data_IF_856831427545
#
_entry.id   IF_856831427545
#
_cell.length_a   1.000
_cell.length_b   1.000
_cell.length_c   1.000
_cell.angle_alpha   90.00
_cell.angle_beta   90.00
_cell.angle_gamma   90.00
#
_symmetry.space_group_name_H-M   'P 1'
#
loop_
_entity.id
_entity.type
_entity.pdbx_description
1 polymer ?
#
# COMPACT_ATOMS: atom_id res chain seq x y z
N UNK A 1 40.40 58.66 -40.37
CA UNK A 1 39.29 57.64 -41.27
C UNK A 1 39.49 56.41 -39.78
N UNK A 2 38.76 56.32 -39.09
CA UNK A 2 38.73 55.57 -37.73
C UNK A 2 37.93 54.20 -37.79
N UNK A 3 38.93 53.27 -37.92
CA UNK A 3 38.07 51.79 -37.99
C UNK A 3 37.70 51.27 -37.03
N UNK A 4 35.61 51.42 -36.59
CA UNK A 4 35.44 50.47 -35.48
C UNK A 4 35.80 48.85 -35.89
N UNK A 5 36.18 47.93 -34.86
CA UNK A 5 36.16 46.87 -34.29
C UNK A 5 35.10 46.45 -34.07
N UNK A 6 33.82 46.03 -34.53
CA UNK A 6 32.64 45.21 -33.21
C UNK A 6 32.95 43.86 -32.82
N UNK A 7 33.51 44.04 -31.81
CA UNK A 7 33.20 42.36 -31.03
C UNK A 7 32.24 41.79 -31.07
N UNK A 8 31.74 40.58 -31.33
CA UNK A 8 30.45 39.52 -31.22
C UNK A 8 30.81 39.12 -30.40
N UNK A 9 30.42 39.35 -29.49
CA UNK A 9 30.31 38.07 -27.73
C UNK A 9 29.41 37.52 -27.86
N UNK A 10 29.43 35.96 -28.62
CA UNK A 10 28.77 34.72 -28.46
C UNK A 10 28.33 34.26 -27.15
N UNK A 11 27.93 34.35 -26.19
CA UNK A 11 27.55 34.22 -25.27
C UNK A 11 26.57 32.43 -25.14
N UNK A 12 27.64 31.50 -25.00
CA UNK A 12 26.99 30.36 -25.15
C UNK A 12 26.45 29.83 -23.31
N UNK A 13 25.11 29.75 -23.50
CA UNK A 13 24.25 29.21 -22.96
C UNK A 13 24.12 27.75 -22.46
N UNK A 14 24.99 27.35 -21.50
CA UNK A 14 25.10 25.90 -21.11
C UNK A 14 24.36 26.52 -20.35
N UNK A 15 23.14 25.67 -20.63
CA UNK A 15 21.87 24.62 -20.04
C UNK A 15 22.17 23.53 -20.07
N UNK A 16 22.80 23.19 -18.22
CA UNK A 16 22.85 22.49 -17.38
C UNK A 16 21.31 21.58 -17.02
N UNK A 17 21.27 20.66 -18.56
CA UNK A 17 20.35 19.64 -18.00
C UNK A 17 20.71 18.88 -16.72
N UNK A 18 19.96 19.24 -15.72
CA UNK A 18 20.09 18.51 -14.37
C UNK A 18 19.18 17.39 -14.03
N UNK A 19 19.85 16.58 -14.63
CA UNK A 19 19.59 14.96 -15.00
C UNK A 19 19.36 14.50 -13.18
N UNK A 20 18.08 14.54 -12.48
CA UNK A 20 18.30 13.69 -11.26
C UNK A 20 18.75 11.88 -11.57
N UNK A 21 19.65 12.11 -11.22
CA UNK A 21 20.28 10.58 -10.99
C UNK A 21 19.34 10.34 -9.66
N UNK A 22 18.36 9.34 -10.51
CA UNK A 22 17.82 8.18 -9.55
C UNK A 22 18.84 7.44 -8.94
N UNK A 23 19.07 7.25 -7.86
CA UNK A 23 20.12 6.37 -7.40
C UNK A 23 19.41 5.05 -6.91
N UNK A 24 19.89 4.36 -8.07
CA UNK A 24 19.18 2.78 -8.01
C UNK A 24 19.79 2.42 -6.57
N UNK A 25 18.89 1.98 -5.50
CA UNK A 25 19.35 1.58 -4.60
C UNK A 25 20.43 0.55 -4.91
N UNK A 26 21.46 -0.08 -4.43
CA UNK A 26 21.60 -1.14 -4.34
C UNK A 26 20.94 -2.50 -3.95
N UNK A 27 21.62 -4.02 -4.14
CA UNK A 27 20.45 -4.74 -3.58
C UNK A 27 21.15 -5.27 -2.43
N UNK A 28 20.60 -5.55 -1.29
CA UNK A 28 20.87 -6.14 0.16
C UNK A 28 21.79 -7.36 -0.23
N UNK A 29 23.07 -7.20 0.28
CA UNK A 29 24.39 -7.94 0.98
C UNK A 29 23.36 -9.46 1.94
N UNK A 30 23.69 -10.42 1.87
CA UNK A 30 23.31 -11.35 2.34
C UNK A 30 23.60 -10.96 3.92
N UNK A 31 24.92 -10.49 4.47
CA UNK A 31 24.36 -9.77 5.72
C UNK A 31 23.54 -8.58 6.32
N UNK A 32 23.17 -8.26 5.46
CA UNK A 32 22.48 -7.26 5.46
C UNK A 32 20.88 -7.54 5.86
N UNK A 33 20.56 -8.86 4.74
CA UNK A 33 19.39 -9.39 4.78
C UNK A 33 19.15 -10.17 6.04
N UNK A 34 20.21 -10.93 6.40
CA UNK A 34 20.23 -11.87 7.62
C UNK A 34 19.44 -10.92 8.65
N UNK A 35 20.79 -9.46 8.77
CA UNK A 35 20.52 -9.22 10.30
C UNK A 35 19.17 -8.14 10.41
N UNK A 36 18.21 -7.85 9.23
CA UNK A 36 17.02 -7.62 8.72
C UNK A 36 16.04 -8.92 9.74
N UNK A 37 16.36 -9.67 9.01
CA UNK A 37 15.44 -11.16 9.66
C UNK A 37 15.87 -11.60 10.97
N UNK A 38 16.72 -11.49 11.34
CA UNK A 38 17.53 -11.98 13.10
C UNK A 38 16.11 -10.96 13.71
N UNK A 39 16.21 -9.13 13.49
CA UNK A 39 14.98 -8.25 14.20
C UNK A 39 14.04 -9.14 14.70
N UNK A 40 13.50 -9.78 13.53
CA UNK A 40 12.10 -10.34 13.26
C UNK A 40 11.75 -11.23 14.07
N UNK A 41 13.03 -12.55 13.92
CA UNK A 41 12.61 -13.69 14.29
C UNK A 41 11.80 -14.59 13.32
N UNK A 42 11.18 -15.67 13.35
CA UNK A 42 9.81 -16.22 12.84
C UNK A 42 8.78 -15.75 12.65
N UNK A 43 8.49 -14.92 11.93
CA UNK A 43 7.37 -14.63 11.13
C UNK A 43 6.05 -15.98 11.31
N UNK A 44 5.17 -15.22 12.22
CA UNK A 44 3.71 -16.64 11.99
C UNK A 44 2.53 -15.48 12.08
N UNK A 45 1.78 -16.25 11.02
CA UNK A 45 0.14 -15.05 10.98
C UNK A 45 -0.46 -15.25 9.66
N UNK A 46 -1.11 -14.55 9.71
CA UNK A 46 -2.27 -14.83 8.18
C UNK A 46 -2.16 -13.63 7.63
N UNK A 47 -3.64 -13.93 6.77
CA UNK A 47 -4.39 -12.34 6.18
C UNK A 47 -5.16 -12.25 7.01
N UNK A 48 -5.12 -10.97 7.45
CA UNK A 48 -6.54 -10.18 8.68
C UNK A 48 -7.17 -9.44 8.14
N UNK A 49 -8.27 -9.42 8.75
CA UNK A 49 -9.36 -8.55 8.08
C UNK A 49 -10.29 -8.67 9.76
N UNK A 50 -10.89 -7.66 9.77
CA UNK A 50 -12.09 -7.70 11.28
C UNK A 50 -13.18 -8.48 10.53
N UNK A 51 -13.67 -9.61 11.79
CA UNK A 51 -14.41 -10.13 11.19
C UNK A 51 -16.55 -9.30 11.05
N UNK A 52 -16.14 -7.90 11.25
CA UNK A 52 -16.87 -7.10 11.47
C UNK A 52 -17.41 -6.35 9.59
N UNK A 53 -15.93 -6.56 8.88
CA UNK A 53 -15.78 -6.03 7.58
C UNK A 53 -16.07 -6.68 6.97
N UNK A 54 -16.53 -6.60 5.47
CA UNK A 54 -16.50 -7.71 4.30
C UNK A 54 -15.74 -7.97 3.58
N UNK A 55 -14.78 -6.89 3.72
CA UNK A 55 -13.49 -6.32 2.81
C UNK A 55 -12.92 -5.48 3.28
N UNK A 56 -11.33 -4.90 2.05
CA UNK A 56 -10.39 -4.40 3.24
C UNK A 56 -11.02 -2.78 2.72
N UNK A 57 -12.36 -2.53 2.04
CA UNK A 57 -12.46 -1.23 1.90
C UNK A 57 -13.12 -0.85 3.49
N UNK A 58 -14.53 -1.97 3.70
CA UNK A 58 -15.35 -1.73 5.05
C UNK A 58 -13.98 -1.83 6.20
N UNK A 59 -12.98 -2.29 6.09
CA UNK A 59 -12.27 -2.59 7.38
C UNK A 59 -11.67 -1.06 7.31
N UNK A 60 -11.26 -0.22 6.15
CA UNK A 60 -11.11 1.33 6.43
C UNK A 60 -11.78 2.68 6.02
N UNK A 61 -12.79 2.29 5.86
CA UNK A 61 -13.99 3.75 5.74
C UNK A 61 -14.19 3.90 6.69
N UNK A 62 -14.61 4.94 6.96
CA UNK A 62 -14.84 6.34 8.52
C UNK A 62 -15.67 5.40 8.89
N UNK A 63 -16.75 4.99 8.70
CA UNK A 63 -18.17 4.77 8.99
C UNK A 63 -17.80 3.41 9.67
N UNK A 64 -17.19 2.38 9.09
CA UNK A 64 -17.23 0.99 9.22
C UNK A 64 -15.80 0.41 10.05
N UNK A 65 -14.68 1.14 10.24
CA UNK A 65 -13.95 0.75 11.10
C UNK A 65 -13.87 0.69 12.35
N UNK A 66 -13.85 -0.34 12.74
CA UNK A 66 -14.23 -0.93 14.16
C UNK A 66 -12.58 -2.11 14.88
N UNK A 67 -12.09 -0.31 15.85
CA UNK A 67 -10.86 -1.00 16.49
C UNK A 67 -11.16 -1.54 18.02
N UNK A 68 -12.54 -1.84 18.52
CA UNK A 68 -12.94 -2.86 19.30
C UNK A 68 -12.75 -4.12 18.48
N UNK A 69 -13.04 -4.44 17.34
CA UNK A 69 -12.99 -5.96 17.05
C UNK A 69 -11.83 -6.09 16.80
N UNK A 70 -10.68 -5.47 15.86
CA UNK A 70 -9.82 -5.14 15.50
C UNK A 70 -8.86 -5.99 16.81
N UNK A 71 -8.85 -4.92 18.01
CA UNK A 71 -8.18 -5.12 19.18
C UNK A 71 -8.58 -6.75 19.78
N UNK A 72 -9.65 -7.18 19.81
CA UNK A 72 -10.15 -8.32 20.70
C UNK A 72 -9.71 -9.64 19.56
N UNK A 73 -9.66 -9.31 17.96
CA UNK A 73 -9.26 -10.61 17.00
C UNK A 73 -7.72 -10.12 17.04
N UNK A 74 -6.88 -9.48 17.32
CA UNK A 74 -5.90 -9.62 17.33
C UNK A 74 -5.33 -9.89 18.59
N UNK A 75 -5.80 -9.89 19.90
CA UNK A 75 -5.49 -10.58 21.22
C UNK A 75 -5.73 -12.07 20.84
N UNK A 76 -6.60 -12.45 20.28
CA UNK A 76 -6.68 -13.83 20.20
C UNK A 76 -5.78 -14.76 19.46
N UNK A 77 -4.94 -13.84 18.61
CA UNK A 77 -4.07 -14.33 17.80
C UNK A 77 -2.42 -13.89 18.62
N UNK A 78 -2.71 -13.39 19.09
CA UNK A 78 -1.80 -13.38 20.46
C UNK A 78 -1.14 -14.47 20.82
N UNK A 79 -2.58 -14.47 21.73
CA UNK A 79 -2.48 -15.74 22.36
C UNK A 79 -2.22 -17.23 21.77
N UNK A 80 -2.38 -17.18 20.70
CA UNK A 80 -2.29 -19.05 19.44
C UNK A 80 -0.91 -18.51 19.39
N UNK A 81 -0.27 -17.64 19.52
CA UNK A 81 1.25 -17.66 19.04
C UNK A 81 1.55 -16.73 17.92
N UNK A 82 0.79 -15.97 16.75
CA UNK A 82 0.91 -15.30 15.60
C UNK A 82 1.67 -13.64 16.20
N UNK A 83 2.51 -13.51 15.21
CA UNK A 83 3.15 -12.39 16.00
C UNK A 83 3.21 -11.63 14.36
N UNK A 84 2.60 -11.35 13.80
CA UNK A 84 2.65 -10.93 12.14
C UNK A 84 1.26 -11.28 11.76
N UNK A 85 0.42 -9.75 10.76
CA UNK A 85 -0.26 -9.83 10.18
C UNK A 85 -0.29 -9.45 8.38
N UNK A 86 -1.04 -10.10 7.74
CA UNK A 86 -0.63 -9.29 6.08
C UNK A 86 -2.16 -8.40 6.10
N UNK A 87 -2.10 -7.26 5.40
CA UNK A 87 -3.22 -6.71 5.65
C UNK A 87 -3.33 -5.85 4.29
N UNK A 88 -4.43 -6.01 4.24
CA UNK A 88 -4.66 -5.48 2.22
C UNK A 88 -5.30 -3.78 3.04
N UNK A 89 -4.47 -2.98 2.16
CA UNK A 89 -5.22 -1.73 2.09
C UNK A 89 -6.21 -1.59 0.36
N UNK A 90 -6.53 -0.39 0.02
CA UNK A 90 -7.24 -0.09 -1.16
C UNK A 90 -7.06 1.41 -1.67
N UNK A 91 -7.08 1.68 -3.00
CA UNK A 91 -6.86 3.24 -2.82
C UNK A 91 -7.84 3.94 -3.13
N UNK A 92 -8.88 3.21 -3.53
CA UNK A 92 -10.72 4.33 -3.28
C UNK A 92 -10.30 4.85 -2.03
N UNK A 93 -10.55 3.57 -0.45
CA UNK A 93 -10.69 4.54 0.56
C UNK A 93 -9.39 5.94 0.87
N UNK A 94 -8.20 5.34 0.06
CA UNK A 94 -7.02 6.91 0.58
C UNK A 94 -7.77 7.61 -0.60
N UNK A 95 -8.48 7.75 -1.64
CA UNK A 95 -8.79 8.75 -2.62
C UNK A 95 -10.11 9.24 -1.85
N UNK A 96 -10.77 8.84 -1.75
CA UNK A 96 -11.92 9.38 -0.35
C UNK A 96 -11.78 10.23 0.76
N UNK A 97 -10.99 9.83 1.47
CA UNK A 97 -10.66 10.19 3.35
C UNK A 97 -9.02 10.15 3.50
N UNK A 98 -7.97 10.25 2.43
CA UNK A 98 -6.72 10.10 2.67
C UNK A 98 -6.37 10.27 3.99
N UNK A 99 -6.41 11.47 4.80
CA UNK A 99 -6.09 11.60 5.82
C UNK A 99 -6.87 11.61 7.28
N UNK A 100 -7.69 10.58 6.93
CA UNK A 100 -8.64 9.65 7.88
C UNK A 100 -8.24 8.40 7.70
N UNK A 101 -7.94 7.56 6.68
CA UNK A 101 -7.23 6.60 6.06
C UNK A 101 -6.18 6.64 6.75
N UNK A 102 -5.19 7.91 6.92
CA UNK A 102 -3.62 7.64 7.26
C UNK A 102 -4.02 7.67 8.45
N UNK A 103 -4.87 7.71 9.33
CA UNK A 103 -5.34 8.10 10.34
C UNK A 103 -5.69 6.93 11.18
N UNK A 104 -6.48 5.75 10.23
CA UNK A 104 -7.02 4.40 10.96
C UNK A 104 -5.90 3.55 10.96
N UNK A 105 -5.41 3.70 9.63
CA UNK A 105 -3.68 2.71 9.57
C UNK A 105 -2.97 3.32 10.68
N UNK A 106 -3.03 4.31 11.37
CA UNK A 106 -1.59 4.23 12.66
C UNK A 106 -2.60 3.98 13.86
N UNK A 107 -3.76 4.19 14.06
CA UNK A 107 -4.92 3.37 15.00
C UNK A 107 -4.50 1.31 14.95
N UNK A 108 -4.46 1.36 13.98
CA UNK A 108 -4.52 -0.08 13.52
C UNK A 108 -3.62 -0.74 13.95
N UNK A 109 -2.53 -0.10 13.45
CA UNK A 109 -0.81 -0.41 13.93
C UNK A 109 -0.17 -0.12 15.49
N UNK A 110 -1.20 0.91 16.08
CA UNK A 110 -1.36 0.94 17.47
C UNK A 110 -2.00 -0.73 18.60
N UNK A 111 -2.76 -0.72 17.86
CA UNK A 111 -3.57 -1.98 18.12
C UNK A 111 -2.49 -3.19 17.69
N UNK A 112 -2.25 -3.50 17.19
CA UNK A 112 -1.06 -4.37 16.57
C UNK A 112 -0.10 -4.38 17.59
N UNK A 113 0.63 -3.27 17.42
CA UNK A 113 1.75 -3.06 18.33
C UNK A 113 1.41 -3.85 20.09
N UNK A 114 0.47 -3.51 20.47
CA UNK A 114 0.05 -3.88 21.55
C UNK A 114 -0.22 -5.30 22.08
N UNK A 115 -0.48 -5.82 20.77
CA UNK A 115 -0.30 -7.48 21.04
C UNK A 115 0.73 -8.45 19.83
N UNK A 116 2.13 -7.37 20.32
CA UNK A 116 3.35 -8.00 19.58
C UNK A 116 3.09 -8.63 18.75
N UNK A 117 2.26 -8.09 17.36
CA UNK A 117 2.05 -8.26 16.09
C UNK A 117 2.61 -7.09 15.16
N UNK A 118 3.68 -7.62 14.26
CA UNK A 118 3.67 -6.92 13.25
C UNK A 118 3.13 -7.02 12.03
N UNK A 119 3.09 -5.78 11.39
CA UNK A 119 2.06 -5.95 10.16
C UNK A 119 2.73 -5.80 8.53
N UNK A 120 2.46 -6.84 7.50
CA UNK A 120 2.67 -6.47 6.24
C UNK A 120 2.03 -5.77 5.34
N UNK A 121 1.54 -4.56 5.08
CA UNK A 121 0.85 -4.19 4.08
C UNK A 121 0.74 -4.31 2.52
N UNK A 122 -0.73 -4.68 2.19
CA UNK A 122 -0.60 -5.04 0.59
C UNK A 122 -1.29 -3.95 0.09
N UNK A 123 -0.70 -3.48 -0.83
CA UNK A 123 -1.52 -1.97 -1.45
C UNK A 123 -2.09 -2.55 -2.42
N UNK A 124 -2.08 -3.25 -3.45
CA UNK A 124 -2.63 -3.87 -4.90
C UNK A 124 -3.40 -5.68 -4.71
N UNK A 125 -4.62 -5.71 -5.19
CA UNK A 125 -4.71 -6.92 -4.95
C UNK A 125 -5.74 -7.31 -6.87
N UNK A 126 -5.05 -8.89 -7.30
CA UNK A 126 -5.96 -8.94 -8.24
C UNK A 126 -7.04 -9.77 -8.39
N UNK A 127 -7.15 -10.07 -7.29
CA UNK A 127 -8.18 -11.31 -6.87
C UNK A 127 -9.27 -10.68 -7.01
N UNK A 128 -10.42 -11.36 -7.22
CA UNK A 128 -12.08 -11.40 -7.07
C UNK A 128 -12.76 -10.40 -7.81
N UNK A 129 -13.44 -9.61 -6.99
CA UNK A 129 -14.82 -9.17 -7.73
C UNK A 129 -14.10 -7.51 -8.74
N UNK A 130 -13.75 -7.41 -9.40
CA UNK A 130 -13.21 -6.25 -10.19
C UNK A 130 -13.64 -4.97 -10.29
N UNK A 131 -15.42 -5.36 -9.68
CA UNK A 131 -15.67 -4.31 -9.79
C UNK A 131 -16.25 -3.45 -8.29
N UNK A 132 -16.16 -2.45 -7.84
CA UNK A 132 -16.34 -2.10 -6.17
C UNK A 132 -16.89 -0.59 -6.49
N UNK A 133 -17.16 -0.16 -5.46
CA UNK A 133 -17.53 0.94 -5.04
C UNK A 133 -17.14 1.47 -3.30
N UNK A 134 -17.42 3.14 -3.33
CA UNK A 134 -17.11 3.26 -1.74
C UNK A 134 -18.91 2.57 -1.05
N UNK A 135 -18.55 2.66 0.37
CA UNK A 135 -19.86 2.92 1.25
C UNK A 135 -19.98 1.51 1.44
N UNK A 136 -20.95 1.26 1.83
CA UNK A 136 -21.43 -0.32 2.17
C UNK A 136 -21.52 -1.55 1.14
N UNK A 137 -20.39 -2.37 1.63
CA UNK A 137 -20.41 -3.18 0.11
C UNK A 137 -21.48 -4.24 0.18
N UNK A 138 -21.66 -4.98 -0.61
CA UNK A 138 -22.97 -6.13 -0.81
C UNK A 138 -22.43 -7.44 -0.01
N UNK A 139 -23.40 -8.03 0.43
CA UNK A 139 -23.36 -9.06 1.50
C UNK A 139 -22.39 -10.29 0.50
N UNK A 140 -21.67 -10.71 0.81
CA UNK A 140 -20.88 -12.12 0.79
C UNK A 140 -21.93 -12.92 -0.11
N UNK A 141 -21.77 -13.76 -1.18
CA UNK A 141 -22.83 -14.86 -1.30
C UNK A 141 -22.16 -16.11 -0.38
N UNK A 142 -23.25 -16.80 0.23
CA UNK A 142 -22.76 -18.06 1.06
C UNK A 142 -21.90 -19.22 0.08
N UNK A 143 -21.38 -20.07 0.87
CA UNK A 143 -20.49 -21.05 0.29
C UNK A 143 -19.42 -20.64 -1.15
N UNK A 144 -19.90 -19.14 -1.26
CA UNK A 144 -18.33 -18.84 -2.57
C UNK A 144 -17.31 -18.15 -1.95
N UNK A 145 -16.20 -18.70 -2.54
CA UNK A 145 -15.10 -18.65 -1.93
C UNK A 145 -14.82 -17.22 -1.83
N UNK A 146 -14.75 -15.94 -0.80
CA UNK A 146 -14.09 -14.95 -1.02
C UNK A 146 -14.80 -13.59 -2.15
N UNK A 147 -16.51 -14.12 -1.80
CA UNK A 147 -17.28 -13.67 -2.97
C UNK A 147 -17.65 -12.42 -2.51
N UNK A 148 -17.26 -11.77 -1.32
CA UNK A 148 -17.01 -9.89 -0.56
C UNK A 148 -15.78 -9.51 -1.05
N UNK A 149 -14.87 -10.24 -1.31
CA UNK A 149 -13.63 -9.01 -1.34
C UNK A 149 -13.67 -8.50 -2.77
N UNK A 150 -12.88 -7.71 -2.82
CA UNK A 150 -12.55 -6.47 -3.91
C UNK A 150 -11.23 -6.45 -4.44
N UNK A 151 -10.95 -6.39 -6.02
CA UNK A 151 -9.20 -6.28 -6.58
C UNK A 151 -9.53 -4.60 -6.08
N UNK A 152 -8.19 -4.16 -6.23
CA UNK A 152 -7.69 -2.92 -6.07
C UNK A 152 -6.36 -3.35 -7.19
N UNK A 153 -5.91 -2.06 -8.61
CA UNK A 153 -7.55 -1.97 -8.92
C UNK A 153 -8.37 -2.24 -9.39
N UNK A 154 -8.75 -3.87 -10.10
CA UNK A 154 -9.34 -4.37 -11.11
C UNK A 154 -9.63 -3.65 -12.18
N UNK A 155 -11.00 -3.78 -12.65
CA UNK A 155 -11.45 -3.05 -14.00
C UNK A 155 -10.67 -1.76 -14.73
N UNK A 156 -10.60 -1.12 -13.41
CA UNK A 156 -10.15 -0.03 -13.95
C UNK A 156 -9.11 0.43 -14.43
N UNK A 157 -8.05 -0.71 -13.83
CA UNK A 157 -6.77 -0.92 -14.54
C UNK A 157 -7.14 -1.80 -16.21
N UNK A 158 -7.73 -2.53 -16.08
CA UNK A 158 -7.45 -3.59 -17.31
C UNK A 158 -8.62 -3.10 -18.43
N UNK A 159 -9.55 -2.45 -18.09
CA UNK A 159 -10.64 -2.18 -19.15
C UNK A 159 -10.76 -0.05 -19.04
N UNK A 160 -10.51 0.18 -18.07
CA UNK A 160 -10.27 1.82 -17.69
C UNK A 160 -8.97 1.86 -18.94
N UNK A 161 -9.10 3.60 -18.42
CA UNK A 161 -8.04 4.56 -19.01
C UNK A 161 -6.58 4.27 -18.41
N UNK A 162 -5.86 4.00 -18.18
CA UNK A 162 -4.64 3.75 -17.46
C UNK A 162 -3.79 5.02 -17.69
N UNK A 163 -4.41 5.94 -18.12
CA UNK A 163 -3.29 7.28 -18.23
C UNK A 163 -3.89 7.63 -17.07
N UNK A 164 -5.49 7.83 -16.86
CA UNK A 164 -5.99 8.16 -15.80
C UNK A 164 -5.51 7.21 -14.33
N UNK A 165 -5.83 5.66 -13.90
CA UNK A 165 -5.70 5.64 -13.25
C UNK A 165 -4.11 5.21 -12.52
N UNK A 166 -2.95 5.10 -13.32
CA UNK A 166 -1.86 4.99 -12.91
C UNK A 166 -1.18 6.20 -12.07
N UNK A 167 -1.54 7.51 -12.70
CA UNK A 167 -0.67 8.55 -11.51
C UNK A 167 -1.72 8.41 -10.49
N UNK A 168 -3.02 7.96 -10.44
CA UNK A 168 -3.93 8.15 -8.88
C UNK A 168 -2.98 6.94 -8.01
N UNK A 169 -2.88 5.82 -8.44
CA UNK A 169 -2.21 4.86 -7.52
C UNK A 169 -0.63 4.78 -7.31
N UNK A 170 -0.13 5.59 -7.87
CA UNK A 170 1.61 5.90 -8.48
C UNK A 170 1.16 6.97 -6.78
N UNK A 171 0.17 7.99 -6.89
CA UNK A 171 -0.25 9.07 -5.76
C UNK A 171 -0.38 8.48 -4.73
N UNK A 172 -1.26 7.34 -4.27
CA UNK A 172 -1.59 5.93 -3.40
C UNK A 172 -0.57 6.02 -2.32
N UNK A 173 0.41 5.40 -3.70
CA UNK A 173 1.91 4.41 -3.04
C UNK A 173 2.42 5.23 -2.54
N UNK A 174 3.06 6.25 -3.25
CA UNK A 174 4.06 7.49 -2.56
C UNK A 174 3.27 8.35 -1.13
N UNK A 175 2.30 8.34 -1.14
CA UNK A 175 1.67 8.97 -0.30
C UNK A 175 2.03 7.93 1.20
N UNK A 176 1.22 7.16 0.85
CA UNK A 176 1.30 5.80 2.18
C UNK A 176 2.26 5.63 2.53
N UNK A 177 3.88 5.46 1.48
CA UNK A 177 5.11 4.56 1.65
C UNK A 177 5.81 5.84 2.52
N UNK A 178 5.49 7.60 2.21
CA UNK A 178 5.80 8.73 2.44
C UNK A 178 5.95 8.81 4.45
N UNK A 179 4.29 8.41 4.45
CA UNK A 179 3.67 8.51 6.05
C UNK A 179 4.59 7.40 6.69
N UNK A 180 4.58 6.42 6.35
CA UNK A 180 5.02 4.63 7.11
C UNK A 180 6.48 4.47 6.84
N UNK A 181 7.40 4.80 5.95
CA UNK A 181 8.70 4.45 5.63
C UNK A 181 9.82 4.35 6.77
N UNK A 182 9.50 4.44 7.63
CA UNK A 182 10.05 4.09 8.79
C UNK A 182 9.69 3.59 10.12
N UNK A 183 8.37 3.77 9.87
CA UNK A 183 7.21 2.90 11.00
C UNK A 183 8.09 1.35 11.28
N UNK A 184 8.01 1.28 12.58
CA UNK A 184 8.85 0.08 13.22
C UNK A 184 7.88 -1.34 13.53
N UNK A 185 6.22 -0.61 13.27
CA UNK A 185 5.51 -1.85 13.07
C UNK A 185 5.14 -2.38 12.03
N UNK A 186 5.60 -1.95 11.16
CA UNK A 186 5.55 -2.74 9.16
C UNK A 186 6.83 -3.40 9.26
N UNK A 187 7.03 -4.70 8.88
CA UNK A 187 8.01 -5.13 8.91
C UNK A 187 8.28 -5.49 6.86
N UNK A 188 7.23 -5.61 6.60
CA UNK A 188 7.03 -5.74 4.78
C UNK A 188 6.11 -4.77 4.24
N UNK A 189 6.38 -4.10 2.72
CA UNK A 189 5.43 -4.01 1.63
C UNK A 189 5.43 -5.01 0.85
N UNK A 190 4.14 -5.31 0.38
CA UNK A 190 3.37 -6.41 -0.30
C UNK A 190 3.32 -4.91 -1.30
N UNK A 191 3.91 -4.80 -2.73
CA UNK A 191 3.21 -4.50 -3.73
C UNK A 191 2.33 -4.31 -4.56
N UNK A 192 1.84 -5.61 -4.65
CA UNK A 192 0.71 -6.53 -5.32
C UNK A 192 0.48 -7.59 -5.13
N UNK A 193 -1.09 -8.06 -4.85
CA UNK A 193 -1.30 -9.65 -4.39
C UNK A 193 -1.23 -10.04 -6.05
N UNK A 194 -1.20 -11.30 -6.36
CA UNK A 194 -1.38 -11.96 -7.53
C UNK A 194 -1.19 -11.34 -8.87
N UNK A 195 -0.33 -10.84 -8.94
CA UNK A 195 -0.41 -9.68 -10.59
C UNK A 195 -0.69 -10.56 -11.46
N UNK A 196 -1.94 -10.11 -12.18
CA UNK A 196 -2.28 -10.98 -13.91
C UNK A 196 -3.49 -12.12 -13.83
N UNK A 197 -3.52 -12.30 -12.26
CA UNK A 197 -4.08 -13.20 -11.92
C UNK A 197 -5.76 -13.51 -12.47
N UNK A 198 -6.17 -12.33 -12.95
CA UNK A 198 -7.39 -12.06 -13.67
C UNK A 198 -7.20 -12.30 -15.14
N UNK A 199 -6.23 -12.51 -15.47
CA UNK A 199 -6.12 -12.39 -16.94
C UNK A 199 -6.26 -14.11 -17.43
N UNK A 200 -6.50 -15.01 -16.86
CA UNK A 200 -7.13 -16.28 -17.16
C UNK A 200 -8.14 -16.94 -17.12
N UNK A 201 -9.37 -15.75 -16.81
CA UNK A 201 -10.98 -16.20 -16.88
C UNK A 201 -11.22 -15.32 -18.68
#
# INVERSE_FOLDING_TARGET
MKKILLSFFIGVMLIACNQKTVSVREVWTKEQANEWYKQWGWLRGCDFIPSTAINQMEMWQADTFDPVTIDRELGWAEEIGMNCMRVYLHHLVWETDKEGFKKRINEYLTIADKHHISTIFVFLDDCWNPVYQAGKQPEPQPGVHNSGWARDPGDLYYKGDTAVILPVLESYVKDILTTFKDDKRIVLWDLYNEPGGSRSE
#
